data_IF_973634832945
#
_entry.id   IF_973634832945
#
_cell.length_a   1.000
_cell.length_b   1.000
_cell.length_c   1.000
_cell.angle_alpha   90.00
_cell.angle_beta   90.00
_cell.angle_gamma   90.00
#
_symmetry.space_group_name_H-M   'P 1'
#
loop_
_entity.id
_entity.type
_entity.pdbx_description
1 polymer ?
#
# COMPACT_ATOMS: atom_id res chain seq x y z
N UNK A 1 4.95 12.51 22.16
CA UNK A 1 3.75 12.58 21.29
C UNK A 1 3.53 12.89 19.85
N UNK A 2 3.70 12.20 18.52
CA UNK A 2 4.31 12.62 17.32
C UNK A 2 3.15 12.50 16.46
N UNK A 3 3.63 12.85 15.26
CA UNK A 3 2.57 13.18 14.59
C UNK A 3 3.19 13.01 12.77
N UNK A 4 2.40 12.38 12.81
CA UNK A 4 2.30 11.88 10.81
C UNK A 4 1.07 12.28 10.05
N UNK A 5 1.16 12.01 8.55
CA UNK A 5 -0.08 12.41 7.99
C UNK A 5 -1.03 11.59 7.37
N UNK A 6 -2.07 11.75 6.87
CA UNK A 6 -2.66 10.97 5.76
C UNK A 6 -3.49 12.20 4.63
N UNK A 7 -3.48 11.48 3.41
CA UNK A 7 -3.76 11.81 2.19
C UNK A 7 -4.29 11.02 1.36
N UNK A 8 -6.04 11.03 0.96
CA UNK A 8 -6.70 9.68 0.59
C UNK A 8 -6.86 10.72 -1.23
N UNK A 9 -6.73 9.22 -2.16
CA UNK A 9 -6.73 9.76 -3.32
C UNK A 9 -7.85 9.05 -4.07
N UNK A 10 -9.31 9.92 -4.30
CA UNK A 10 -10.36 8.66 -4.67
C UNK A 10 -10.20 8.87 -6.46
N UNK A 11 -9.96 7.42 -7.07
CA UNK A 11 -9.72 7.54 -8.55
C UNK A 11 -11.23 6.46 -8.82
N UNK A 12 -11.32 6.27 -9.85
CA UNK A 12 -12.18 5.48 -10.59
C UNK A 12 -12.11 4.92 -12.11
N UNK A 13 -12.16 4.02 -12.89
CA UNK A 13 -11.96 3.45 -14.11
C UNK A 13 -10.35 2.83 -14.60
N UNK A 14 -10.34 2.62 -13.04
CA UNK A 14 -8.35 2.17 -13.05
C UNK A 14 -7.74 3.00 -13.23
N UNK A 15 -7.57 4.08 -12.03
CA UNK A 15 -7.09 5.76 -11.62
C UNK A 15 -7.63 6.63 -12.73
N UNK A 16 -8.16 6.52 -13.91
CA UNK A 16 -8.21 7.60 -14.66
C UNK A 16 -8.85 8.88 -14.48
N UNK A 17 -9.94 8.69 -13.73
CA UNK A 17 -10.79 9.79 -13.69
C UNK A 17 -10.53 9.71 -11.82
N UNK A 18 -10.85 11.33 -11.55
CA UNK A 18 -10.94 11.53 -9.78
C UNK A 18 -12.48 11.03 -9.62
N UNK A 19 -12.69 11.41 -8.36
CA UNK A 19 -13.85 10.95 -7.95
C UNK A 19 -14.39 11.88 -6.50
N UNK A 20 -15.15 13.11 -7.49
CA UNK A 20 -15.04 14.30 -6.25
C UNK A 20 -16.64 13.62 -5.32
N UNK A 21 -16.33 15.11 -4.06
CA UNK A 21 -17.68 14.27 -2.96
C UNK A 21 -17.47 13.09 -2.46
N UNK A 22 -16.49 12.09 -2.91
CA UNK A 22 -16.54 11.24 -1.68
C UNK A 22 -16.09 11.76 -0.71
N UNK A 23 -17.39 10.94 0.70
CA UNK A 23 -17.01 10.98 2.06
C UNK A 23 -15.92 9.71 2.43
N UNK A 24 -15.15 10.14 3.08
CA UNK A 24 -14.02 9.71 3.80
C UNK A 24 -14.28 9.73 5.52
N UNK A 25 -14.08 8.62 6.08
CA UNK A 25 -14.21 8.37 7.54
C UNK A 25 -13.32 8.09 7.61
N UNK A 26 -12.00 8.40 8.77
CA UNK A 26 -10.93 7.83 9.25
C UNK A 26 -10.96 7.53 10.43
N UNK A 27 -10.33 6.21 11.06
CA UNK A 27 -10.78 5.48 12.75
C UNK A 27 -9.11 5.23 13.28
N UNK A 28 -9.47 5.30 14.24
CA UNK A 28 -8.33 4.91 14.82
C UNK A 28 -8.57 3.14 15.28
N UNK A 29 -7.44 2.74 15.84
CA UNK A 29 -7.62 1.14 16.07
C UNK A 29 -8.89 0.48 17.05
N UNK A 30 -9.70 1.44 17.88
CA UNK A 30 -10.80 1.31 18.48
C UNK A 30 -11.76 0.99 17.74
N UNK A 31 -11.84 1.92 16.84
CA UNK A 31 -13.00 2.08 15.84
C UNK A 31 -14.13 3.88 15.84
N UNK A 32 -13.41 4.43 16.82
CA UNK A 32 -13.47 5.73 16.73
C UNK A 32 -13.54 6.72 16.06
N UNK A 33 -14.51 7.40 15.53
CA UNK A 33 -14.49 8.56 13.51
C UNK A 33 -13.72 9.12 14.53
N UNK A 34 -12.71 9.72 13.90
CA UNK A 34 -11.57 10.86 14.31
C UNK A 34 -11.82 12.18 13.19
N UNK A 35 -12.26 11.72 11.82
CA UNK A 35 -12.18 12.51 10.95
C UNK A 35 -13.12 12.24 9.82
N UNK A 36 -14.15 13.23 9.27
CA UNK A 36 -14.71 12.85 8.28
C UNK A 36 -15.06 14.09 7.40
N UNK A 37 -14.14 13.43 5.81
CA UNK A 37 -13.50 14.51 4.85
C UNK A 37 -14.38 14.19 3.67
N UNK A 38 -13.99 15.19 2.65
CA UNK A 38 -14.79 15.32 1.18
C UNK A 38 -13.50 15.12 0.32
N UNK A 39 -13.66 14.27 -0.86
CA UNK A 39 -13.05 14.94 -1.93
C UNK A 39 -13.14 16.24 -2.62
N UNK A 40 -12.48 16.77 -3.19
CA UNK A 40 -12.25 17.81 -3.91
C UNK A 40 -12.48 17.29 -5.72
N UNK A 41 -12.62 18.52 -6.39
CA UNK A 41 -12.73 18.38 -7.60
C UNK A 41 -11.27 17.23 -8.55
N UNK A 42 -9.93 17.08 -7.83
CA UNK A 42 -9.49 16.23 -8.22
C UNK A 42 -9.31 14.86 -7.56
N UNK A 43 -10.65 14.99 -6.80
CA UNK A 43 -10.53 13.60 -6.10
C UNK A 43 -9.63 13.20 -4.58
N UNK A 44 -8.91 14.96 -4.30
CA UNK A 44 -8.28 14.42 -3.07
C UNK A 44 -8.64 14.81 -2.07
N UNK A 45 -8.60 14.13 -0.63
CA UNK A 45 -9.29 14.93 0.12
C UNK A 45 -8.04 15.74 0.83
N UNK A 46 -8.13 16.79 1.91
CA UNK A 46 -7.46 17.02 3.04
C UNK A 46 -6.40 16.44 3.30
N UNK A 47 -4.99 17.11 3.48
CA UNK A 47 -3.71 16.13 4.40
C UNK A 47 -4.69 16.38 5.64
N UNK A 48 -4.97 14.74 6.51
CA UNK A 48 -4.74 15.17 7.85
C UNK A 48 -4.08 15.26 8.91
N UNK A 49 -3.77 15.52 10.03
CA UNK A 49 -2.74 14.93 10.89
C UNK A 49 -3.20 13.89 11.79
N UNK A 50 -2.24 12.91 12.05
CA UNK A 50 -2.85 11.57 13.03
C UNK A 50 -1.33 11.38 14.20
N UNK A 51 -1.77 11.00 14.91
CA UNK A 51 -1.01 10.84 15.98
C UNK A 51 0.02 9.19 15.65
N UNK A 52 0.76 9.47 16.24
CA UNK A 52 1.90 8.35 16.11
C UNK A 52 2.59 8.48 17.50
N UNK A 53 4.03 7.74 16.93
CA UNK A 53 4.71 7.53 18.08
C UNK A 53 6.39 7.75 17.02
N UNK A 54 6.93 8.32 17.97
CA UNK A 54 8.49 8.51 18.25
C UNK A 54 9.55 7.95 16.97
N UNK A 55 9.79 8.62 15.78
CA UNK A 55 10.52 8.20 14.80
C UNK A 55 11.81 7.30 15.49
N UNK A 56 12.30 7.81 16.58
CA UNK A 56 13.32 7.24 17.01
C UNK A 56 13.33 5.86 17.53
N UNK A 57 11.54 5.30 17.64
CA UNK A 57 11.19 3.90 17.86
C UNK A 57 11.72 3.01 16.59
N UNK A 58 11.46 3.31 15.44
CA UNK A 58 11.88 2.62 14.11
C UNK A 58 13.53 3.04 13.84
N UNK A 59 14.38 3.85 14.49
CA UNK A 59 15.70 3.78 14.09
C UNK A 59 16.51 3.12 15.33
N UNK A 60 15.86 2.72 16.23
CA UNK A 60 16.73 2.08 17.50
C UNK A 60 16.50 0.63 17.01
N UNK A 61 17.38 -0.35 16.75
CA UNK A 61 17.45 -2.10 16.42
C UNK A 61 17.26 -2.55 17.89
N UNK A 62 17.20 -2.48 18.54
CA UNK A 62 16.84 -2.76 20.38
C UNK A 62 15.26 -2.71 20.38
N UNK A 63 14.65 -1.65 19.74
CA UNK A 63 12.83 -1.36 20.08
C UNK A 63 12.32 -2.85 19.33
N UNK A 64 11.64 -3.35 20.02
CA UNK A 64 10.62 -4.59 19.51
C UNK A 64 9.49 -4.33 19.58
N UNK A 65 8.71 -2.93 19.94
CA UNK A 65 7.54 -2.72 19.73
C UNK A 65 6.97 -1.86 18.16
N UNK A 66 6.04 -1.81 18.11
CA UNK A 66 5.31 -1.02 16.85
C UNK A 66 5.88 0.50 16.35
N UNK A 67 6.74 0.55 15.79
CA UNK A 67 7.54 2.43 15.50
C UNK A 67 6.09 3.23 14.69
N UNK A 68 5.14 2.78 15.01
CA UNK A 68 3.94 3.43 13.91
C UNK A 68 2.49 3.19 14.70
N UNK A 69 1.51 3.80 14.14
CA UNK A 69 0.30 4.01 14.42
C UNK A 69 -0.34 3.49 13.44
N UNK A 70 -1.53 2.48 13.37
CA UNK A 70 -2.57 1.54 12.68
C UNK A 70 -3.59 2.50 12.60
N UNK A 71 -4.30 2.99 11.30
CA UNK A 71 -5.06 3.74 11.13
C UNK A 71 -6.52 3.18 10.26
N UNK A 72 -7.69 2.93 9.85
CA UNK A 72 -8.57 2.50 9.16
C UNK A 72 -9.33 3.51 8.47
N UNK A 73 -9.38 3.55 7.75
CA UNK A 73 -10.62 4.13 5.95
C UNK A 73 -11.58 4.12 5.46
N UNK A 74 -13.06 4.34 5.64
CA UNK A 74 -14.25 3.56 4.79
C UNK A 74 -14.18 5.28 4.23
N UNK A 75 -14.48 4.66 2.35
CA UNK A 75 -15.10 5.60 1.55
C UNK A 75 -16.43 5.07 0.78
N UNK A 76 -17.06 6.34 0.88
CA UNK A 76 -18.37 5.95 0.32
C UNK A 76 -18.48 7.22 -0.38
N UNK A 77 -18.99 6.84 -2.04
CA UNK A 77 -19.48 8.26 -2.93
C UNK A 77 -20.67 7.28 -3.53
N UNK A 78 -21.90 8.35 -4.15
CA UNK A 78 -23.08 7.91 -4.70
C UNK A 78 -22.73 7.71 -5.99
N UNK A 79 -23.29 6.38 -6.32
CA UNK A 79 -23.17 5.22 -6.99
C UNK A 79 -22.39 4.53 -7.38
N UNK A 80 -21.29 4.44 -6.05
CA UNK A 80 -20.34 3.60 -5.90
C UNK A 80 -20.29 2.58 -5.13
N UNK A 81 -19.71 1.34 -5.02
CA UNK A 81 -19.17 0.37 -4.15
C UNK A 81 -18.59 0.99 -3.03
N UNK A 82 -19.03 0.77 -1.79
CA UNK A 82 -18.17 1.33 -0.39
C UNK A 82 -16.74 0.57 -0.24
N UNK A 83 -15.49 1.01 -0.20
CA UNK A 83 -14.45 0.33 0.35
C UNK A 83 -13.98 0.87 2.04
N UNK A 84 -13.82 -0.73 2.87
CA UNK A 84 -13.28 0.02 3.55
C UNK A 84 -11.66 -0.96 3.42
N UNK A 85 -10.52 0.04 4.25
CA UNK A 85 -9.12 -0.12 4.48
C UNK A 85 -8.68 -0.39 5.50
N UNK A 86 -8.37 -1.07 6.02
CA UNK A 86 -7.55 -1.41 7.49
C UNK A 86 -6.32 -1.89 7.50
N UNK A 87 -5.83 -1.31 8.92
CA UNK A 87 -4.26 -1.25 8.83
C UNK A 87 -2.97 -0.54 8.60
N UNK A 88 -3.77 0.77 8.09
CA UNK A 88 -2.97 1.92 7.46
C UNK A 88 -1.81 2.14 8.38
N UNK A 89 -0.44 1.97 8.10
CA UNK A 89 0.59 2.41 8.59
C UNK A 89 1.04 3.84 8.99
N UNK A 90 0.56 4.60 9.65
CA UNK A 90 1.35 6.24 9.84
C UNK A 90 2.57 6.58 10.79
N UNK A 91 3.57 6.88 10.02
CA UNK A 91 4.99 7.26 11.15
C UNK A 91 5.27 8.65 11.00
N UNK A 92 6.11 9.02 11.95
CA UNK A 92 6.25 10.55 12.70
C UNK A 92 6.60 10.99 11.44
N UNK A 93 6.31 12.47 10.88
CA UNK A 93 6.91 13.29 9.97
C UNK A 93 6.66 13.09 8.68
N UNK A 94 6.18 11.74 8.42
CA UNK A 94 5.99 11.27 6.85
C UNK A 94 4.22 11.37 6.41
N UNK A 95 4.60 11.52 5.56
CA UNK A 95 2.64 11.55 4.66
C UNK A 95 2.15 10.59 3.97
N UNK A 96 1.34 9.46 4.07
CA UNK A 96 1.24 8.74 3.65
C UNK A 96 -0.26 8.80 2.22
N UNK A 97 0.45 8.53 1.52
CA UNK A 97 -0.85 9.02 0.41
C UNK A 97 -1.68 7.42 -0.10
N UNK A 98 -2.89 7.52 0.55
CA UNK A 98 -3.65 6.54 0.23
C UNK A 98 -4.88 6.29 -1.25
N UNK A 99 -4.43 6.04 -2.01
CA UNK A 99 -5.08 5.80 -3.42
C UNK A 99 -6.54 4.60 -3.27
N UNK A 100 -7.31 5.31 -3.71
CA UNK A 100 -8.75 4.22 -3.86
C UNK A 100 -9.57 4.56 -5.07
N UNK A 101 -9.14 3.06 -5.56
CA UNK A 101 -9.95 2.83 -6.69
C UNK A 101 -11.35 2.26 -6.54
N UNK A 102 -12.54 3.45 -6.77
CA UNK A 102 -13.91 3.39 -6.59
C UNK A 102 -14.50 2.71 -7.71
N UNK A 103 -15.11 1.22 -7.54
CA UNK A 103 -15.86 0.40 -8.43
C UNK A 103 -17.24 1.39 -8.02
N UNK A 104 -18.29 1.29 -9.09
CA UNK A 104 -19.42 2.04 -9.87
C UNK A 104 -20.20 0.72 -9.54
N UNK A 105 -21.05 0.92 -8.93
CA UNK A 105 -22.40 -0.29 -8.41
C UNK A 105 -22.79 -0.08 -10.07
N UNK A 106 -23.09 -1.89 -10.02
CA UNK A 106 -23.99 -2.25 -11.45
C UNK A 106 -25.38 -1.58 -11.35
N UNK A 107 -26.08 -1.39 -12.65
CA UNK A 107 -26.91 -0.90 -12.93
C UNK A 107 -28.29 -1.56 -11.84
N UNK A 108 -28.92 -2.70 -12.02
CA UNK A 108 -29.33 -3.49 -11.42
C UNK A 108 -29.08 -3.28 -9.64
N UNK A 109 -28.27 -3.15 -8.92
CA UNK A 109 -27.50 -2.79 -8.06
C UNK A 109 -28.33 -1.77 -6.83
N UNK A 110 -28.86 -2.38 -5.64
CA UNK A 110 -29.67 -1.20 -5.25
C UNK A 110 -29.22 -0.45 -3.81
N UNK A 111 -28.23 -1.00 -3.69
CA UNK A 111 -27.32 -1.13 -2.38
C UNK A 111 -25.81 -1.36 -2.47
N UNK A 112 -25.12 -0.50 -1.97
CA UNK A 112 -23.95 -0.19 -2.32
C UNK A 112 -23.46 -1.66 -1.59
N UNK A 113 -22.23 -2.21 -2.29
CA UNK A 113 -21.46 -3.74 -1.65
C UNK A 113 -20.48 -2.83 -1.27
N UNK A 114 -19.93 -3.78 0.40
CA UNK A 114 -18.68 -3.37 0.96
C UNK A 114 -17.60 -3.83 0.28
N UNK A 115 -16.25 -3.77 -0.29
CA UNK A 115 -15.06 -4.36 -0.18
C UNK A 115 -14.15 -3.95 1.20
N UNK A 116 -13.53 -5.12 1.23
CA UNK A 116 -12.29 -4.53 2.56
C UNK A 116 -11.08 -5.05 1.97
N UNK A 117 -9.72 -4.27 2.12
CA UNK A 117 -8.95 -4.88 2.24
C UNK A 117 -7.64 -4.32 3.53
N UNK A 118 -6.72 -5.22 3.34
CA UNK A 118 -6.08 -4.92 5.07
C UNK A 118 -4.71 -4.46 4.25
N UNK A 119 -3.97 -3.56 4.60
CA UNK A 119 -2.69 -3.00 4.35
C UNK A 119 -1.69 -4.01 5.00
N UNK A 120 -1.82 -4.04 5.93
CA UNK A 120 -0.96 -4.92 6.81
C UNK A 120 0.09 -4.42 7.62
N UNK A 121 0.82 -5.17 8.39
CA UNK A 121 2.22 -4.54 8.80
C UNK A 121 3.31 -4.52 7.76
N UNK A 122 4.03 -3.49 7.52
CA UNK A 122 5.49 -3.72 6.84
C UNK A 122 6.32 -5.06 7.45
N UNK A 123 6.87 -5.77 6.71
CA UNK A 123 7.42 -7.00 6.69
C UNK A 123 8.83 -6.79 7.41
N UNK A 124 9.33 -5.67 7.89
CA UNK A 124 10.30 -5.36 9.02
C UNK A 124 9.43 -5.56 10.57
N UNK A 125 8.42 -5.31 10.48
CA UNK A 125 7.86 -5.49 11.79
C UNK A 125 7.15 -6.55 12.02
N UNK A 126 7.46 -8.03 11.24
CA UNK A 126 6.95 -8.92 11.38
C UNK A 126 7.80 -9.94 11.88
N UNK A 127 7.28 -10.53 13.01
CA UNK A 127 8.27 -11.28 13.70
C UNK A 127 9.16 -13.41 13.27
N UNK A 128 7.84 -13.23 11.79
CA UNK A 128 8.03 -14.45 11.03
C UNK A 128 8.98 -14.16 10.05
N UNK A 129 10.17 -15.00 10.07
CA UNK A 129 11.26 -14.84 8.71
C UNK A 129 10.35 -15.19 7.79
N UNK A 130 10.39 -14.49 6.52
CA UNK A 130 9.77 -14.88 5.32
C UNK A 130 10.81 -15.76 4.28
N UNK A 131 10.47 -16.95 3.83
CA UNK A 131 11.14 -17.60 3.38
C UNK A 131 10.94 -17.51 1.47
N UNK A 132 11.53 -17.43 0.44
CA UNK A 132 11.75 -17.77 -0.54
C UNK A 132 11.01 -18.74 -1.62
N UNK A 133 9.30 -18.25 -1.72
CA UNK A 133 8.87 -19.62 -2.31
C UNK A 133 8.88 -19.46 -3.06
N UNK A 134 8.65 -20.62 -4.19
CA UNK A 134 9.04 -21.02 -6.15
C UNK A 134 9.40 -22.24 -6.40
N UNK A 135 8.96 -22.94 -7.68
CA UNK A 135 9.27 -24.10 -8.21
C UNK A 135 10.94 -23.76 -8.53
N UNK A 136 11.46 -25.16 -8.27
CA UNK A 136 12.81 -25.23 -8.75
C UNK A 136 12.58 -25.31 -10.00
N UNK A 137 12.71 -24.50 -10.91
CA UNK A 137 12.77 -24.66 -12.59
C UNK A 137 14.52 -24.55 -12.84
N UNK A 138 14.81 -24.45 -13.81
CA UNK A 138 16.15 -24.24 -14.10
C UNK A 138 16.28 -23.37 -14.67
N UNK A 139 17.08 -22.26 -14.21
CA UNK A 139 17.03 -20.62 -14.39
C UNK A 139 17.28 -20.17 -16.28
N UNK A 140 16.23 -20.04 -16.30
CA UNK A 140 16.08 -19.04 -18.02
C UNK A 140 16.68 -17.86 -17.86
N UNK A 141 18.01 -17.61 -18.32
CA UNK A 141 18.69 -16.36 -18.37
C UNK A 141 18.88 -15.60 -19.38
N UNK A 142 17.83 -14.62 -19.54
CA UNK A 142 17.80 -13.82 -20.53
C UNK A 142 19.27 -13.19 -20.72
N UNK A 143 19.17 -12.70 -22.14
CA UNK A 143 20.76 -12.18 -22.87
C UNK A 143 20.97 -10.84 -22.19
N UNK A 144 19.92 -9.83 -22.11
CA UNK A 144 20.59 -8.64 -21.99
C UNK A 144 19.50 -8.38 -20.68
N UNK A 145 19.89 -7.09 -19.52
CA UNK A 145 19.09 -6.41 -18.85
C UNK A 145 17.74 -5.66 -19.01
N UNK A 146 16.51 -5.81 -18.78
CA UNK A 146 16.00 -4.96 -19.39
C UNK A 146 14.83 -4.30 -17.89
N UNK A 147 14.51 -3.01 -17.69
CA UNK A 147 13.10 -2.58 -16.72
C UNK A 147 12.12 -3.48 -17.15
N UNK A 148 11.14 -4.35 -16.82
CA UNK A 148 10.06 -4.92 -17.25
C UNK A 148 9.31 -3.69 -17.09
N UNK A 149 8.08 -3.43 -18.08
CA UNK A 149 7.02 -2.65 -18.83
C UNK A 149 6.23 -2.85 -19.32
N UNK A 150 5.47 -3.45 -18.79
CA UNK A 150 4.46 -3.67 -17.42
C UNK A 150 5.05 -4.96 -16.62
N UNK A 151 5.86 -4.83 -15.36
CA UNK A 151 5.84 -5.92 -14.51
C UNK A 151 3.83 -6.50 -14.33
N UNK A 152 4.28 -8.13 -14.48
CA UNK A 152 3.24 -8.81 -14.00
C UNK A 152 3.19 -9.13 -12.56
N UNK A 153 2.41 -9.05 -11.88
CA UNK A 153 2.56 -9.75 -10.56
C UNK A 153 1.27 -10.79 -10.05
N UNK A 154 1.45 -11.76 -9.28
CA UNK A 154 0.56 -12.63 -9.48
C UNK A 154 -0.20 -12.89 -7.74
N UNK A 155 -1.29 -12.16 -7.47
CA UNK A 155 -2.09 -12.10 -6.42
C UNK A 155 -2.40 -13.06 -5.74
N UNK A 156 -1.35 -13.61 -5.21
CA UNK A 156 -1.81 -15.51 -4.61
C UNK A 156 -0.51 -15.88 -4.35
N UNK A 157 -0.07 -17.04 -3.08
CA UNK A 157 0.92 -17.92 -2.94
C UNK A 157 1.20 -18.36 -4.59
N UNK A 158 2.38 -19.47 -4.44
CA UNK A 158 3.20 -19.51 -5.87
C UNK A 158 2.08 -20.99 -6.07
N UNK A 159 1.68 -21.19 -6.91
CA UNK A 159 0.90 -22.03 -7.73
C UNK A 159 -0.49 -22.19 -7.46
N UNK A 160 -0.92 -21.00 -6.72
CA UNK A 160 -2.15 -21.21 -6.42
C UNK A 160 -3.23 -20.19 -7.75
N UNK A 161 -4.60 -20.68 -8.19
CA UNK A 161 -4.96 -19.42 -8.51
C UNK A 161 -5.47 -18.41 -8.58
N UNK A 162 -5.06 -17.32 -8.65
CA UNK A 162 -5.51 -15.81 -8.35
C UNK A 162 -4.83 -15.22 -9.70
N UNK A 163 -5.36 -13.69 -10.00
CA UNK A 163 -5.16 -12.88 -10.84
C UNK A 163 -4.00 -12.63 -10.75
N UNK A 164 -3.53 -12.15 -12.10
CA UNK A 164 -2.45 -11.76 -12.59
C UNK A 164 -2.65 -9.67 -12.62
N UNK A 165 -2.05 -9.06 -12.00
CA UNK A 165 -1.87 -7.49 -12.24
C UNK A 165 -0.67 -7.31 -12.99
N UNK A 166 -0.72 -6.02 -13.83
CA UNK A 166 0.20 -5.60 -14.68
C UNK A 166 0.17 -4.58 -13.79
N UNK A 167 1.29 -3.47 -13.88
CA UNK A 167 1.76 -2.21 -13.04
C UNK A 167 3.22 -1.82 -13.72
N UNK A 168 3.38 -0.77 -13.72
CA UNK A 168 4.59 -0.10 -14.37
C UNK A 168 5.87 -0.42 -13.08
N UNK A 169 6.89 -0.85 -13.63
CA UNK A 169 8.36 -0.60 -12.17
C UNK A 169 7.96 -0.12 -11.54
N UNK A 170 8.37 1.16 -11.71
CA UNK A 170 8.52 1.96 -10.23
C UNK A 170 7.25 2.27 -9.38
N UNK A 171 6.08 1.83 -9.78
CA UNK A 171 4.63 1.69 -8.93
C UNK A 171 5.02 0.20 -8.17
N UNK A 172 5.53 -0.95 -8.65
CA UNK A 172 5.77 -1.97 -8.32
C UNK A 172 6.71 -1.69 -6.87
N UNK A 173 7.74 -0.87 -7.35
CA UNK A 173 8.86 -0.45 -6.39
C UNK A 173 8.43 0.10 -5.04
N UNK A 174 7.40 1.07 -5.32
CA UNK A 174 6.95 1.65 -4.25
C UNK A 174 5.75 0.91 -3.85
N UNK A 175 5.47 -0.08 -4.19
CA UNK A 175 4.45 -1.25 -3.10
C UNK A 175 5.15 -1.83 -2.43
N UNK A 176 5.98 -2.49 -3.10
CA UNK A 176 6.58 -3.08 -2.51
C UNK A 176 7.24 -2.74 -0.92
N UNK A 177 8.31 -1.52 -1.73
CA UNK A 177 9.08 -0.70 -0.44
C UNK A 177 7.98 -0.39 0.87
N UNK A 178 7.00 0.28 0.59
CA UNK A 178 6.10 0.54 1.69
C UNK A 178 5.61 -0.46 2.24
N UNK A 179 5.26 -1.72 2.08
CA UNK A 179 5.67 -2.87 2.54
C UNK A 179 6.53 -3.44 3.37
N UNK A 180 7.43 -3.14 3.01
CA UNK A 180 8.79 -3.78 3.18
C UNK A 180 9.58 -3.41 4.43
N UNK A 181 9.51 -2.06 4.07
CA UNK A 181 10.57 -1.37 4.79
C UNK A 181 9.76 -0.11 5.78
N UNK A 182 10.35 0.63 6.94
CA UNK A 182 9.75 1.86 7.59
C UNK A 182 10.40 3.28 6.78
N UNK A 183 9.12 4.35 6.34
CA UNK A 183 9.90 5.70 5.60
C UNK A 183 10.12 6.56 6.38
N UNK A 184 10.46 5.72 7.65
CA UNK A 184 11.11 6.98 8.48
C UNK A 184 13.28 6.55 8.69
N UNK A 185 13.33 5.27 8.22
CA UNK A 185 14.66 4.97 8.42
C UNK A 185 15.44 6.06 7.62
N UNK A 186 17.14 6.38 7.80
CA UNK A 186 17.73 7.37 7.22
C UNK A 186 17.77 6.93 5.44
N UNK A 187 18.05 8.27 5.13
CA UNK A 187 17.97 8.53 3.39
C UNK A 187 18.47 7.07 2.44
N UNK A 188 19.84 6.75 3.48
CA UNK A 188 21.09 6.22 2.62
C UNK A 188 20.41 4.49 3.37
N UNK A 189 19.76 4.60 4.40
CA UNK A 189 18.94 3.19 4.53
C UNK A 189 17.76 2.54 3.48
N UNK A 190 17.01 3.58 3.10
CA UNK A 190 15.96 3.52 2.61
C UNK A 190 16.36 3.24 1.00
N UNK A 191 17.59 4.14 0.41
CA UNK A 191 18.10 3.81 -0.48
C UNK A 191 18.64 2.67 -1.26
N UNK A 192 19.27 2.11 0.26
CA UNK A 192 19.97 1.01 -0.02
C UNK A 192 18.83 -0.53 -0.18
N UNK A 193 18.28 -0.35 1.00
CA UNK A 193 16.82 -1.25 0.67
C UNK A 193 16.10 -1.24 -0.74
N UNK A 194 16.08 0.04 -0.95
CA UNK A 194 15.32 -0.04 -2.31
C UNK A 194 16.19 -0.59 -3.80
N UNK A 195 17.34 -0.48 -3.18
CA UNK A 195 18.21 -1.31 -4.29
C UNK A 195 18.51 -3.13 -4.39
N UNK A 196 18.31 -3.05 -2.93
CA UNK A 196 18.04 -4.33 -3.22
C UNK A 196 16.67 -4.55 -3.55
N UNK A 197 15.65 -4.58 -3.20
CA UNK A 197 14.15 -4.46 -3.65
C UNK A 197 14.62 -4.69 -5.44
N UNK A 198 15.34 -3.54 -5.67
CA UNK A 198 14.92 -3.51 -7.41
C UNK A 198 15.93 -4.58 -8.06
N UNK A 199 16.79 -5.18 -7.02
CA UNK A 199 18.32 -5.76 -7.76
C UNK A 199 17.36 -7.82 -8.13
N UNK A 200 16.34 -7.62 -6.80
CA UNK A 200 15.99 -8.92 -5.94
C UNK A 200 14.75 -8.91 -7.18
N UNK A 201 13.73 -8.30 -7.68
CA UNK A 201 12.44 -8.22 -8.53
C UNK A 201 13.36 -8.49 -10.05
N UNK A 202 14.58 -7.65 -10.32
CA UNK A 202 15.41 -7.87 -11.28
C UNK A 202 15.49 -9.06 -12.21
N UNK A 203 16.46 -9.64 -10.61
CA UNK A 203 17.47 -11.06 -11.23
C UNK A 203 16.01 -11.98 -11.05
N UNK A 204 15.13 -12.13 -10.52
CA UNK A 204 13.40 -12.99 -10.73
C UNK A 204 13.38 -12.54 -12.11
N UNK A 205 13.34 -11.67 -12.53
CA UNK A 205 12.53 -11.50 -13.77
C UNK A 205 13.68 -12.21 -15.07
N UNK A 206 15.35 -11.92 -14.86
CA UNK A 206 15.76 -12.23 -15.87
C UNK A 206 15.94 -13.63 -15.31
N UNK A 207 15.80 -14.43 -14.19
CA UNK A 207 16.53 -15.85 -14.32
C UNK A 207 15.00 -16.83 -14.19
N UNK A 208 13.82 -15.97 -15.03
CA UNK A 208 12.21 -17.11 -14.80
C UNK A 208 11.92 -17.50 -13.66
N UNK A 209 12.67 -17.13 -12.16
CA UNK A 209 12.30 -18.12 -11.05
C UNK A 209 11.46 -17.02 -9.93
#
# INVERSE_FOLDING_TARGET
MAIGYLTIQARTAQDALPVSGAQIRVFDSQGNSLYVLMTDENGESQTIPLETVDKSFSQNPYYSGIPYTSYNVLAKAAGFNSLYISDIPIFEGETAILPINLIPMLESQRSPLQAEISVGKPAVAMDTMRHQEGTVAEPYILRQVVIPNPITVHLGPPGSSASNVQVSFPDYVKNVASSEIYPTWPEAALRANIYAIITFALNRVYTEW
#
